data_IF_222074276368
#
_entry.id   IF_222074276368
#
_cell.length_a   1.000
_cell.length_b   1.000
_cell.length_c   1.000
_cell.angle_alpha   90.00
_cell.angle_beta   90.00
_cell.angle_gamma   90.00
#
_symmetry.space_group_name_H-M   'P 1'
#
loop_
_entity.id
_entity.type
_entity.pdbx_description
1 polymer ?
#
# COMPACT_ATOMS: atom_id res chain seq x y z
N UNK A 1 19.58 8.84 40.87
CA UNK A 1 19.99 8.48 39.52
C UNK A 1 18.75 7.87 38.92
N UNK A 2 18.15 8.74 37.57
CA UNK A 2 17.09 8.08 36.74
C UNK A 2 17.92 7.46 35.81
N UNK A 3 18.02 6.32 35.27
CA UNK A 3 18.26 5.39 34.18
C UNK A 3 17.45 6.60 33.31
N UNK A 4 18.52 6.09 31.95
CA UNK A 4 18.28 6.64 30.59
C UNK A 4 18.18 5.86 29.87
N UNK A 5 16.63 5.58 29.99
CA UNK A 5 15.86 4.92 28.61
C UNK A 5 16.62 4.65 27.24
N UNK A 6 17.59 3.92 26.53
CA UNK A 6 18.17 3.60 25.59
C UNK A 6 16.71 3.52 24.44
N UNK A 7 16.79 5.29 23.43
CA UNK A 7 16.10 5.37 22.20
C UNK A 7 15.39 4.44 21.40
N UNK A 8 14.07 3.94 21.00
CA UNK A 8 13.76 3.45 20.43
C UNK A 8 14.01 3.76 18.79
N UNK A 9 14.60 4.77 18.66
CA UNK A 9 14.40 5.20 17.60
C UNK A 9 15.96 4.44 16.43
N UNK A 10 15.55 3.92 15.12
CA UNK A 10 16.82 3.45 14.33
C UNK A 10 17.00 5.07 13.83
N UNK A 11 18.50 4.85 13.14
CA UNK A 11 18.82 5.67 11.91
C UNK A 11 18.70 4.95 10.62
N UNK A 12 17.82 5.89 9.82
CA UNK A 12 18.15 5.50 8.46
C UNK A 12 19.02 6.56 7.75
N UNK A 13 19.56 6.28 6.90
CA UNK A 13 20.71 7.05 5.91
C UNK A 13 20.25 6.17 4.53
N UNK A 14 19.12 7.39 3.93
CA UNK A 14 18.70 7.75 2.61
C UNK A 14 19.30 8.54 1.63
N UNK A 15 19.59 8.32 0.27
CA UNK A 15 20.06 8.65 -0.82
C UNK A 15 19.29 8.81 -1.76
N UNK A 16 18.97 10.08 -1.96
CA UNK A 16 17.87 10.24 -3.46
C UNK A 16 18.76 11.69 -4.38
N UNK A 17 18.00 11.86 -5.50
CA UNK A 17 18.43 12.86 -6.53
C UNK A 17 17.83 13.55 -5.93
N UNK A 18 18.91 15.14 -6.20
CA UNK A 18 18.70 16.24 -5.69
C UNK A 18 17.29 16.87 -5.80
N UNK A 19 17.15 16.90 -6.91
CA UNK A 19 15.83 17.54 -7.30
C UNK A 19 14.38 16.71 -6.14
N UNK A 20 14.35 15.40 -6.04
CA UNK A 20 13.74 14.68 -5.11
C UNK A 20 13.48 14.92 -3.95
N UNK A 21 15.21 15.05 -3.54
CA UNK A 21 15.38 15.86 -2.68
C UNK A 21 15.11 17.32 -1.78
N UNK A 22 14.97 18.24 -3.30
CA UNK A 22 14.11 19.55 -3.34
C UNK A 22 12.99 18.92 -2.94
N UNK A 23 11.82 18.51 -3.63
CA UNK A 23 11.16 18.36 -4.16
C UNK A 23 10.09 18.23 -2.29
N UNK A 24 10.84 16.96 -1.38
CA UNK A 24 10.55 16.41 -0.50
C UNK A 24 10.94 17.88 0.78
N UNK A 25 11.92 18.69 0.44
CA UNK A 25 11.68 19.28 1.62
C UNK A 25 10.40 20.42 1.63
N UNK A 26 10.55 20.88 0.13
CA UNK A 26 9.39 21.59 -0.35
C UNK A 26 8.29 21.78 0.54
N UNK A 27 7.99 20.13 -0.05
CA UNK A 27 6.61 19.61 0.64
C UNK A 27 6.03 19.55 2.16
N UNK A 28 7.38 19.43 3.09
CA UNK A 28 7.32 19.35 4.11
C UNK A 28 7.40 20.57 4.96
N UNK A 29 8.02 21.62 3.93
CA UNK A 29 8.05 23.02 4.42
C UNK A 29 7.05 23.71 4.30
N UNK A 30 6.01 23.15 2.95
CA UNK A 30 4.76 23.52 3.04
C UNK A 30 3.44 23.26 3.97
N UNK A 31 3.75 22.22 4.50
CA UNK A 31 2.75 21.76 5.68
C UNK A 31 3.21 21.78 7.34
N UNK A 32 4.29 22.77 7.71
CA UNK A 32 5.15 22.89 8.42
C UNK A 32 5.42 21.67 9.18
N UNK A 33 5.88 20.97 8.39
CA UNK A 33 6.63 19.51 9.42
C UNK A 33 8.01 19.34 9.06
N UNK A 34 8.76 18.48 9.51
CA UNK A 34 9.88 18.26 9.58
C UNK A 34 10.15 16.98 8.44
N UNK A 35 11.16 16.88 7.46
CA UNK A 35 11.51 16.27 6.34
C UNK A 35 11.17 14.75 6.98
N UNK A 36 11.81 14.54 8.03
CA UNK A 36 11.83 13.36 9.10
C UNK A 36 10.39 12.67 9.19
N UNK A 37 9.85 14.44 10.13
CA UNK A 37 7.86 13.65 10.42
C UNK A 37 7.32 13.34 8.97
N UNK A 38 7.54 13.48 7.86
CA UNK A 38 6.96 13.71 6.82
C UNK A 38 7.41 11.99 6.26
N UNK A 39 8.50 11.56 6.04
CA UNK A 39 9.43 10.47 6.05
C UNK A 39 8.44 9.27 7.11
N UNK A 40 8.87 10.05 7.96
CA UNK A 40 7.98 8.59 8.80
C UNK A 40 6.86 8.11 8.81
N UNK A 41 5.89 9.55 8.50
CA UNK A 41 4.64 9.19 8.23
C UNK A 41 4.10 8.72 6.92
N UNK A 42 4.99 8.70 5.63
CA UNK A 42 4.96 7.93 4.81
C UNK A 42 5.36 6.48 5.03
N UNK A 43 6.59 6.30 5.54
CA UNK A 43 6.67 4.64 5.50
C UNK A 43 5.66 4.25 6.41
N UNK A 44 4.97 4.64 7.31
CA UNK A 44 3.95 4.11 8.01
C UNK A 44 2.69 3.68 7.18
N UNK A 45 2.52 4.36 6.85
CA UNK A 45 1.29 4.37 5.41
C UNK A 45 1.57 3.62 4.49
N UNK A 46 2.80 3.54 3.61
CA UNK A 46 3.75 2.27 2.56
C UNK A 46 3.32 1.29 3.51
N UNK A 47 3.68 1.29 5.08
CA UNK A 47 3.22 -0.68 5.58
C UNK A 47 2.17 -0.74 5.66
N UNK A 48 1.56 0.05 6.02
CA UNK A 48 -0.42 -0.35 6.18
C UNK A 48 -1.02 -0.91 4.68
N UNK A 49 -0.76 0.19 3.53
CA UNK A 49 -1.48 -0.19 2.01
C UNK A 49 -0.56 -1.17 0.73
N UNK A 50 0.62 -1.18 1.41
CA UNK A 50 1.69 -2.04 0.34
C UNK A 50 1.33 -3.41 -0.07
N UNK A 51 1.13 -3.23 -1.03
CA UNK A 51 1.42 -5.01 -0.97
C UNK A 51 2.04 -5.40 -2.42
N UNK A 52 2.88 -6.27 -1.77
CA UNK A 52 4.10 -7.59 -2.82
C UNK A 52 3.65 -7.67 -4.55
N UNK A 53 3.98 -7.70 -5.25
CA UNK A 53 3.67 -7.84 -6.55
C UNK A 53 2.97 -6.99 -7.45
N UNK A 54 2.24 -7.62 -8.77
CA UNK A 54 1.75 -6.24 -9.77
C UNK A 54 -0.10 -6.77 -8.95
N UNK A 55 -0.80 -5.59 -9.61
CA UNK A 55 -2.12 -5.44 -9.09
C UNK A 55 -2.70 -5.70 -10.80
N UNK A 56 -3.87 -6.30 -10.65
CA UNK A 56 -4.87 -6.93 -11.43
C UNK A 56 -6.59 -6.37 -11.04
N UNK A 57 -7.06 -6.49 -11.92
CA UNK A 57 -8.81 -6.69 -11.69
C UNK A 57 -9.27 -8.36 -12.44
N UNK A 58 -9.90 -8.98 -11.49
CA UNK A 58 -10.29 -10.10 -12.16
C UNK A 58 -11.46 -9.92 -12.75
N UNK A 59 -12.24 -11.66 -13.02
CA UNK A 59 -13.62 -10.95 -14.03
C UNK A 59 -14.23 -10.68 -13.31
N UNK A 60 -14.42 -10.56 -11.69
CA UNK A 60 -15.81 -10.13 -10.59
C UNK A 60 -15.64 -8.33 -10.22
N UNK A 61 -14.31 -8.00 -11.20
CA UNK A 61 -13.78 -6.13 -11.27
C UNK A 61 -12.86 -6.39 -9.61
N UNK A 62 -12.24 -7.21 -8.56
CA UNK A 62 -12.17 -7.29 -7.84
C UNK A 62 -10.46 -6.79 -7.54
N UNK A 63 -9.93 -6.31 -6.97
CA UNK A 63 -8.17 -5.92 -7.13
C UNK A 63 -7.69 -6.78 -6.31
N UNK A 64 -6.77 -7.64 -6.54
CA UNK A 64 -5.74 -8.76 -6.58
C UNK A 64 -4.44 -8.51 -6.79
N UNK A 65 -3.56 -8.83 -6.40
CA UNK A 65 -2.10 -9.52 -6.25
C UNK A 65 -1.71 -10.41 -7.08
N UNK A 66 -0.50 -10.66 -8.24
CA UNK A 66 -0.12 -11.44 -8.60
C UNK A 66 1.21 -11.14 -8.39
N UNK A 67 1.77 -12.33 -8.28
CA UNK A 67 3.36 -12.19 -7.80
C UNK A 67 4.26 -11.74 -9.27
N UNK A 68 4.84 -10.92 -8.90
CA UNK A 68 5.84 -10.48 -9.48
C UNK A 68 6.78 -9.73 -8.79
N UNK A 69 8.27 -9.83 -9.20
CA UNK A 69 9.62 -9.24 -8.78
C UNK A 69 9.59 -8.19 -8.68
N UNK A 70 10.27 -7.19 -8.01
CA UNK A 70 10.56 -6.42 -8.57
C UNK A 70 8.99 -4.97 -8.50
N UNK A 71 7.65 -5.18 -8.23
CA UNK A 71 6.76 -4.59 -8.72
C UNK A 71 6.09 -4.50 -6.52
N UNK A 72 5.18 -3.34 -6.53
CA UNK A 72 4.50 -3.29 -5.30
C UNK A 72 3.39 -2.18 -5.83
N UNK A 73 2.40 -2.39 -5.38
CA UNK A 73 1.68 -1.38 -5.26
C UNK A 73 0.66 -1.23 -3.90
N UNK A 74 0.03 0.12 -4.05
CA UNK A 74 -0.58 0.77 -3.03
C UNK A 74 -2.15 0.43 -2.78
N UNK A 75 -2.91 0.39 -2.00
CA UNK A 75 -4.14 -0.24 -1.76
C UNK A 75 -4.88 -0.77 -0.73
N UNK A 76 -6.53 -0.97 -0.71
CA UNK A 76 -7.08 -1.97 0.27
C UNK A 76 -7.23 -2.89 -1.33
N UNK A 77 -7.02 -4.36 -0.91
CA UNK A 77 -7.46 -5.53 -1.90
C UNK A 77 -8.91 -6.07 -1.58
N UNK A 78 -9.41 -6.18 -2.50
CA UNK A 78 -10.90 -7.14 -2.39
C UNK A 78 -10.51 -8.64 -1.32
N UNK A 79 -10.99 -8.53 -0.30
CA UNK A 79 -11.35 -9.18 0.77
C UNK A 79 -11.80 -9.79 0.50
N UNK A 80 -11.98 -11.48 0.02
CA UNK A 80 -13.04 -12.53 0.10
C UNK A 80 -13.40 -12.78 1.88
N UNK A 81 -14.70 -12.99 2.17
CA UNK A 81 -14.93 -13.30 3.30
C UNK A 81 -14.24 -14.63 3.71
N UNK A 82 -13.50 -15.20 5.13
CA UNK A 82 -13.05 -16.07 5.26
C UNK A 82 -13.96 -17.06 5.08
N UNK A 83 -13.64 -18.18 4.61
CA UNK A 83 -14.21 -19.35 4.20
C UNK A 83 -15.24 -20.06 5.39
N UNK A 84 -15.40 -20.19 6.18
CA UNK A 84 -15.93 -20.45 7.39
C UNK A 84 -17.23 -19.63 7.78
N UNK A 85 -16.43 -18.10 7.81
CA UNK A 85 -17.92 -17.31 7.58
C UNK A 85 -18.99 -17.17 6.74
N UNK A 86 -17.86 -17.73 5.57
CA UNK A 86 -18.67 -17.92 3.82
C UNK A 86 -19.89 -19.04 4.52
N UNK A 87 -19.60 -20.15 4.99
CA UNK A 87 -20.11 -21.73 5.27
C UNK A 87 -20.89 -20.89 6.51
N UNK A 88 -20.92 -20.45 7.15
CA UNK A 88 -21.61 -20.37 8.43
C UNK A 88 -23.05 -19.44 8.00
N UNK A 89 -22.64 -18.26 6.91
CA UNK A 89 -24.01 -17.29 7.10
C UNK A 89 -24.69 -18.33 5.88
N UNK A 90 -24.03 -19.13 4.37
CA UNK A 90 -24.92 -19.74 3.48
C UNK A 90 -25.94 -20.63 4.76
N UNK A 91 -25.27 -21.72 5.08
CA UNK A 91 -26.18 -21.93 6.12
C UNK A 91 -26.95 -21.92 6.81
N UNK A 92 -26.78 -20.47 7.54
CA UNK A 92 -27.97 -19.84 8.19
C UNK A 92 -28.95 -19.00 7.45
N UNK A 93 -28.57 -18.42 6.68
CA UNK A 93 -29.31 -17.36 5.77
C UNK A 93 -29.59 -18.10 4.14
N UNK A 94 -29.13 -18.99 3.72
CA UNK A 94 -29.11 -19.42 2.48
C UNK A 94 -28.48 -18.18 1.33
N UNK A 95 -28.22 -16.89 1.57
CA UNK A 95 -27.14 -16.22 0.95
C UNK A 95 -25.75 -16.36 1.01
N UNK A 96 -25.04 -15.57 -0.65
CA UNK A 96 -23.69 -15.81 -0.30
C UNK A 96 -23.30 -14.45 0.63
N UNK A 97 -22.24 -14.36 0.99
CA UNK A 97 -22.07 -13.73 1.82
C UNK A 97 -21.36 -12.25 1.20
N UNK A 98 -21.21 -10.84 1.81
CA UNK A 98 -20.93 -10.14 0.83
C UNK A 98 -19.91 -9.39 1.07
N UNK A 99 -18.68 -9.68 -0.08
CA UNK A 99 -17.32 -9.09 -0.04
C UNK A 99 -17.17 -8.29 1.65
N UNK A 100 -15.77 -8.59 2.07
CA UNK A 100 -15.76 -7.39 3.30
C UNK A 100 -15.31 -6.35 2.62
N UNK A 101 -15.19 -5.76 1.58
CA UNK A 101 -14.42 -4.83 0.87
C UNK A 101 -15.31 -4.79 -0.61
N UNK A 102 -15.92 -3.87 -1.42
CA UNK A 102 -17.23 -3.99 -2.46
C UNK A 102 -16.05 -4.65 -3.82
N UNK A 103 -15.22 -3.87 -3.77
CA UNK A 103 -14.10 -3.94 -4.81
C UNK A 103 -12.80 -4.21 -4.78
N UNK A 104 -12.14 -3.57 -3.55
CA UNK A 104 -10.99 -2.93 -3.36
C UNK A 104 -10.81 -1.41 -3.79
N UNK A 105 -9.60 -1.22 -3.07
CA UNK A 105 -9.60 0.18 -3.74
C UNK A 105 -7.94 0.38 -4.11
N UNK A 106 -7.51 1.26 -4.98
CA UNK A 106 -5.84 1.21 -5.74
C UNK A 106 -5.51 2.88 -5.54
N UNK A 107 -4.91 3.19 -4.79
CA UNK A 107 -4.09 4.19 -4.52
C UNK A 107 -2.59 4.51 -5.84
N UNK A 108 -1.75 3.08 -6.00
CA UNK A 108 -0.60 3.53 -7.43
C UNK A 108 -0.32 2.23 -7.04
N UNK A 109 0.98 2.34 -8.41
CA UNK A 109 1.60 1.44 -8.59
C UNK A 109 3.06 1.35 -8.78
N UNK A 110 4.06 0.90 -8.39
CA UNK A 110 5.24 0.81 -8.55
C UNK A 110 6.03 -0.29 -9.28
N UNK A 111 6.72 -0.17 -10.62
CA UNK A 111 7.59 -1.04 -10.73
C UNK A 111 8.22 -0.66 -11.60
N UNK A 112 9.82 -1.71 -10.71
CA UNK A 112 11.05 -1.19 -11.08
C UNK A 112 11.90 -2.51 -12.05
N UNK A 113 10.80 -3.46 -12.98
CA UNK A 113 10.97 -4.35 -14.10
C UNK A 113 11.38 -3.21 -14.78
N UNK A 114 12.35 -3.98 -16.04
CA UNK A 114 12.21 -3.40 -17.45
C UNK A 114 10.89 -2.59 -17.89
N UNK A 115 9.86 -2.56 -17.60
CA UNK A 115 8.66 -2.17 -17.98
C UNK A 115 8.74 -0.78 -16.76
N UNK A 116 9.54 -0.06 -15.67
CA UNK A 116 9.90 0.98 -15.57
C UNK A 116 8.42 1.94 -15.05
N UNK A 117 7.30 1.40 -15.10
CA UNK A 117 6.99 2.49 -14.61
C UNK A 117 5.72 2.90 -13.19
N UNK A 118 5.97 4.07 -13.04
CA UNK A 118 5.34 4.57 -12.01
C UNK A 118 3.40 4.77 -12.36
N UNK A 119 2.86 4.07 -12.15
CA UNK A 119 1.18 4.69 -12.74
C UNK A 119 0.45 4.81 -11.83
N UNK A 120 -0.67 5.59 -11.82
CA UNK A 120 -1.66 6.03 -11.31
C UNK A 120 -3.04 5.51 -11.46
N UNK A 121 -3.29 4.86 -12.57
CA UNK A 121 -4.18 4.29 -12.87
C UNK A 121 -4.19 2.46 -14.07
N UNK A 122 -5.33 2.09 -13.53
CA UNK A 122 -5.36 0.68 -14.09
C UNK A 122 -5.34 0.07 -15.93
N UNK A 123 -5.91 1.19 -16.17
CA UNK A 123 -6.43 1.10 -17.54
C UNK A 123 -5.82 0.17 -18.85
N UNK A 124 -4.64 0.29 -18.48
CA UNK A 124 -3.03 -0.86 -19.60
C UNK A 124 -3.68 -1.82 -19.58
N UNK A 125 -4.39 -2.77 -18.52
CA UNK A 125 -4.23 -4.34 -18.08
C UNK A 125 -5.30 -4.62 -18.57
N UNK A 126 -6.10 -4.11 -20.47
CA UNK A 126 -7.24 -5.03 -20.97
C UNK A 126 -6.41 -5.72 -21.77
#
# INVERSE_FOLDING_TARGET
MKKKTASTKVRMDFRVEKDVAEGIQKLASSVGISVNQLLHGSCRWILEYAHAGEPFRDPDGKIRSRELEGCFWFGIPACDAPEHLVREHYEERGEPVPPLSEDGEFYGFLDFTDRRVVRRDFADYT
#
